data_IF_056763188242
#
_entry.id   IF_056763188242
#
_cell.length_a   1.000
_cell.length_b   1.000
_cell.length_c   1.000
_cell.angle_alpha   90.00
_cell.angle_beta   90.00
_cell.angle_gamma   90.00
#
_symmetry.space_group_name_H-M   'P 1'
#
loop_
_entity.id
_entity.type
_entity.pdbx_description
1 polymer ?
#
# COMPACT_ATOMS: atom_id res chain seq x y z
N UNK A 1 10.34 -0.68 -22.18
CA UNK A 1 9.20 0.77 -22.58
C UNK A 1 10.20 1.31 -23.63
N UNK A 2 10.83 2.38 -23.06
CA UNK A 2 11.43 3.14 -23.75
C UNK A 2 12.22 2.67 -25.03
N UNK A 3 12.72 1.78 -24.97
CA UNK A 3 13.30 1.08 -26.77
C UNK A 3 12.61 0.37 -27.07
N UNK A 4 11.46 -0.48 -26.54
CA UNK A 4 10.48 -2.00 -27.14
C UNK A 4 9.34 -1.18 -27.97
N UNK A 5 8.59 0.13 -27.52
CA UNK A 5 8.08 0.44 -27.66
C UNK A 5 8.05 1.29 -29.42
N UNK A 6 9.37 2.14 -29.19
CA UNK A 6 9.65 2.78 -30.68
C UNK A 6 10.03 1.56 -31.93
N UNK A 7 10.41 0.31 -31.52
CA UNK A 7 10.55 -0.98 -32.28
C UNK A 7 9.08 -1.40 -32.92
N UNK A 8 8.35 -1.51 -32.22
CA UNK A 8 6.78 -1.84 -32.21
C UNK A 8 6.47 -1.10 -33.32
N UNK A 9 6.45 0.10 -33.08
CA UNK A 9 5.53 1.16 -33.72
C UNK A 9 6.46 1.17 -35.42
N UNK A 10 7.87 0.90 -35.36
CA UNK A 10 8.70 1.03 -36.35
C UNK A 10 8.45 -0.15 -37.48
N UNK A 11 8.03 -1.24 -36.60
CA UNK A 11 7.46 -2.60 -37.61
C UNK A 11 6.34 -2.49 -38.26
N UNK A 12 5.69 -1.60 -37.79
CA UNK A 12 4.38 -1.41 -38.50
C UNK A 12 4.66 -0.60 -39.66
N UNK A 13 5.64 -0.57 -40.40
CA UNK A 13 5.92 -0.59 -42.00
C UNK A 13 5.42 -1.52 -42.31
N UNK A 14 5.85 -2.46 -42.04
CA UNK A 14 5.42 -3.51 -42.68
C UNK A 14 4.15 -3.75 -43.31
N UNK A 15 3.26 -2.97 -42.78
CA UNK A 15 1.59 -3.40 -43.36
C UNK A 15 1.16 -2.04 -44.45
N UNK A 16 2.53 -1.46 -44.76
CA UNK A 16 2.34 -0.48 -46.01
C UNK A 16 3.02 -1.58 -47.29
N UNK A 17 2.12 -2.30 -48.00
CA UNK A 17 2.32 -2.40 -49.54
C UNK A 17 1.96 -1.26 -50.88
N UNK A 18 2.33 -1.63 -51.95
CA UNK A 18 2.54 -0.72 -53.32
C UNK A 18 0.46 -0.94 -53.49
N UNK A 19 -0.24 -1.88 -53.08
CA UNK A 19 -1.48 -1.89 -53.27
C UNK A 19 -2.64 -1.07 -52.01
N UNK A 20 -1.81 -0.85 -50.85
CA UNK A 20 -2.35 -0.14 -50.20
C UNK A 20 -3.47 1.00 -50.18
N UNK A 21 -4.19 1.57 -49.61
CA UNK A 21 -5.17 2.38 -49.64
C UNK A 21 -5.01 3.90 -49.26
N UNK A 22 -4.28 4.14 -49.96
CA UNK A 22 -3.47 5.59 -49.22
C UNK A 22 -4.29 6.68 -48.79
N UNK A 23 -5.62 6.66 -49.05
CA UNK A 23 -6.60 7.43 -48.39
C UNK A 23 -6.58 7.31 -47.08
N UNK A 24 -7.10 6.30 -46.91
CA UNK A 24 -7.17 6.04 -45.48
C UNK A 24 -5.89 5.56 -44.61
N UNK A 25 -4.71 5.19 -45.45
CA UNK A 25 -3.75 4.52 -44.59
C UNK A 25 -3.03 4.83 -43.19
N UNK A 26 -3.16 6.96 -43.21
CA UNK A 26 -3.27 7.36 -41.42
C UNK A 26 -3.71 6.83 -40.53
N UNK A 27 -5.00 6.02 -40.45
CA UNK A 27 -6.15 5.81 -39.37
C UNK A 27 -5.78 4.70 -39.33
N UNK A 28 -5.44 3.38 -40.09
CA UNK A 28 -4.96 2.09 -40.40
C UNK A 28 -3.96 2.03 -39.54
N UNK A 29 -2.92 2.30 -40.07
CA UNK A 29 -1.46 2.66 -39.48
C UNK A 29 -1.48 2.71 -37.65
N UNK A 30 -2.15 4.31 -37.76
CA UNK A 30 -2.41 4.43 -35.97
C UNK A 30 -3.30 3.46 -35.18
N UNK A 31 -4.11 2.88 -35.76
CA UNK A 31 -5.10 2.39 -35.63
C UNK A 31 -3.92 0.60 -34.96
N UNK A 32 -2.91 0.25 -35.76
CA UNK A 32 -2.56 -1.01 -36.19
C UNK A 32 -1.12 -0.75 -34.58
N UNK A 33 -0.61 0.50 -34.91
CA UNK A 33 0.49 1.06 -33.88
C UNK A 33 0.07 0.76 -32.29
N UNK A 34 -0.97 1.55 -31.99
CA UNK A 34 -1.58 1.42 -30.71
C UNK A 34 -1.89 -0.43 -30.80
N UNK A 35 -2.84 -0.92 -31.21
CA UNK A 35 -2.86 -2.75 -31.02
C UNK A 35 -1.79 -3.28 -30.78
N UNK A 36 -0.48 -3.48 -31.91
CA UNK A 36 0.66 -4.06 -31.60
C UNK A 36 1.28 -3.22 -30.10
N UNK A 37 1.18 -2.06 -29.50
CA UNK A 37 1.70 -1.72 -28.17
C UNK A 37 0.97 -2.55 -27.66
N UNK A 38 -0.93 -2.51 -27.03
CA UNK A 38 -1.44 -3.22 -26.22
C UNK A 38 -1.42 -4.14 -26.42
N UNK A 39 -0.78 -5.46 -27.93
CA UNK A 39 -0.41 -6.69 -27.27
C UNK A 39 0.48 -6.72 -26.30
N UNK A 40 1.77 -5.76 -27.06
CA UNK A 40 2.84 -5.99 -26.22
C UNK A 40 2.99 -5.28 -24.61
N UNK A 41 1.88 -4.52 -24.28
CA UNK A 41 1.79 -4.43 -23.03
C UNK A 41 1.12 -5.71 -22.33
N UNK A 42 -0.51 -6.51 -22.97
CA UNK A 42 -0.93 -7.08 -22.32
C UNK A 42 0.11 -8.83 -22.22
N UNK A 43 0.70 -9.27 -23.30
CA UNK A 43 1.39 -10.25 -23.00
C UNK A 43 2.89 -10.07 -22.87
N UNK A 44 3.73 -9.16 -22.41
CA UNK A 44 4.97 -9.18 -22.05
C UNK A 44 5.03 -8.19 -21.03
N UNK A 45 4.82 -6.90 -20.94
CA UNK A 45 4.53 -5.96 -19.59
C UNK A 45 3.71 -6.97 -18.19
N UNK A 46 2.60 -6.46 -18.49
CA UNK A 46 1.41 -6.88 -17.68
C UNK A 46 1.85 -8.12 -16.53
N UNK A 47 2.24 -9.30 -17.36
CA UNK A 47 2.51 -10.66 -16.27
C UNK A 47 3.74 -10.19 -15.93
N UNK A 48 5.07 -9.15 -16.03
CA UNK A 48 5.72 -9.89 -15.26
C UNK A 48 5.49 -8.46 -14.29
N UNK A 49 5.03 -7.66 -14.50
CA UNK A 49 4.35 -6.20 -13.53
C UNK A 49 3.23 -7.18 -12.13
N UNK A 50 2.64 -7.56 -12.88
CA UNK A 50 1.70 -8.35 -11.45
C UNK A 50 2.29 -9.59 -10.90
N UNK A 51 3.26 -10.27 -11.69
CA UNK A 51 3.97 -10.95 -10.62
C UNK A 51 5.60 -10.57 -9.67
N UNK A 52 5.69 -9.15 -10.60
CA UNK A 52 6.40 -8.93 -9.52
C UNK A 52 5.94 -8.00 -8.08
N UNK A 53 4.53 -7.53 -8.55
CA UNK A 53 3.84 -6.61 -7.25
C UNK A 53 3.26 -7.94 -6.66
N UNK A 54 3.08 -8.87 -6.88
CA UNK A 54 2.69 -10.62 -5.84
C UNK A 54 3.52 -10.75 -5.06
N UNK A 55 5.08 -10.33 -5.57
CA UNK A 55 6.50 -10.49 -4.58
C UNK A 55 6.63 -9.95 -4.08
N UNK A 56 6.36 -8.64 -4.00
CA UNK A 56 6.45 -7.26 -3.47
C UNK A 56 5.15 -7.46 -2.41
N UNK A 57 4.21 -7.74 -2.20
CA UNK A 57 3.20 -8.27 -1.41
C UNK A 57 3.08 -8.84 -0.66
N UNK A 58 3.80 -10.38 -0.59
CA UNK A 58 4.45 -11.40 0.01
C UNK A 58 5.31 -11.04 0.73
N UNK A 59 6.70 -10.68 0.45
CA UNK A 59 7.33 -10.24 0.92
C UNK A 59 7.02 -8.91 2.41
N UNK A 60 6.16 -8.18 1.94
CA UNK A 60 5.90 -7.31 2.80
C UNK A 60 4.95 -7.50 3.78
N UNK A 61 3.80 -8.73 3.74
CA UNK A 61 3.19 -9.53 4.45
C UNK A 61 4.31 -10.14 5.62
N UNK A 62 5.36 -10.90 5.04
CA UNK A 62 6.28 -11.57 5.98
C UNK A 62 6.91 -10.29 7.02
N UNK A 63 7.26 -8.98 6.29
CA UNK A 63 7.32 -8.11 7.22
C UNK A 63 6.74 -7.54 8.40
N UNK A 64 5.36 -7.42 8.14
CA UNK A 64 4.11 -7.08 8.96
C UNK A 64 4.07 -8.37 10.00
N UNK A 65 4.26 -9.55 9.38
CA UNK A 65 4.09 -11.08 10.68
C UNK A 65 5.78 -11.00 11.28
N UNK A 66 6.25 -10.44 11.21
CA UNK A 66 7.65 -9.95 11.87
C UNK A 66 6.95 -8.65 12.86
N UNK A 67 7.14 -7.94 12.78
CA UNK A 67 6.62 -6.53 13.30
C UNK A 67 5.23 -7.10 14.55
N UNK A 68 4.39 -8.20 13.86
CA UNK A 68 3.24 -8.71 14.83
C UNK A 68 3.57 -9.22 15.86
N UNK A 69 5.45 -10.54 15.53
CA UNK A 69 5.77 -11.06 16.43
C UNK A 69 6.38 -10.34 17.56
N UNK A 70 7.12 -8.98 17.01
CA UNK A 70 7.65 -8.15 17.96
C UNK A 70 6.60 -7.41 19.47
N UNK A 71 5.84 -7.31 18.92
CA UNK A 71 4.09 -6.53 19.28
C UNK A 71 4.09 -7.42 20.60
N UNK A 72 3.79 -8.82 19.86
CA UNK A 72 3.44 -10.31 20.84
C UNK A 72 4.31 -9.88 21.96
N UNK A 73 5.67 -9.99 21.65
CA UNK A 73 6.92 -10.09 22.48
C UNK A 73 6.80 -9.08 23.67
N UNK A 74 6.43 -7.81 23.48
CA UNK A 74 6.09 -6.70 24.19
C UNK A 74 4.96 -6.85 24.91
N UNK A 75 3.99 -7.21 24.35
CA UNK A 75 2.98 -7.78 24.96
C UNK A 75 2.62 -8.47 26.59
N UNK A 76 3.48 -9.47 26.02
CA UNK A 76 3.70 -10.90 26.94
C UNK A 76 4.31 -9.85 28.14
N UNK A 77 6.01 -9.23 27.83
CA UNK A 77 6.71 -8.38 28.75
C UNK A 77 5.65 -7.38 29.71
N UNK A 78 5.08 -6.48 28.98
CA UNK A 78 3.85 -5.94 29.31
C UNK A 78 3.08 -6.18 30.59
N UNK A 79 2.22 -7.48 30.13
CA UNK A 79 1.16 -8.45 30.73
C UNK A 79 1.92 -9.41 32.41
N UNK A 80 3.35 -9.44 32.20
CA UNK A 80 4.21 -9.67 33.14
C UNK A 80 3.44 -8.71 34.71
N UNK A 81 3.61 -7.64 33.76
CA UNK A 81 3.63 -6.39 35.06
C UNK A 81 1.94 -6.16 35.12
N UNK A 82 1.32 -5.61 34.49
CA UNK A 82 0.08 -5.19 34.32
C UNK A 82 -1.25 -6.22 35.09
N UNK A 83 -0.91 -7.47 35.39
CA UNK A 83 -1.50 -8.48 36.14
C UNK A 83 -3.31 -8.17 35.64
N UNK A 84 -3.81 -7.70 36.40
CA UNK A 84 -5.55 -6.91 36.59
C UNK A 84 -5.86 -6.62 34.80
N UNK A 85 -4.90 -6.13 34.32
CA UNK A 85 -5.11 -5.29 33.14
C UNK A 85 -4.35 -5.37 31.94
N UNK A 86 -4.58 -6.76 31.17
CA UNK A 86 -3.68 -6.64 30.34
C UNK A 86 -3.48 -5.99 28.98
N UNK A 87 -2.60 -5.25 28.45
CA UNK A 87 -3.25 -4.98 26.93
C UNK A 87 -3.14 -5.96 26.08
N UNK A 88 -3.17 -5.60 24.80
CA UNK A 88 -3.42 -6.98 23.57
C UNK A 88 -2.83 -5.63 22.49
N UNK A 89 -1.68 -6.40 21.70
CA UNK A 89 -1.06 -5.55 20.59
C UNK A 89 -1.32 -6.06 19.43
N UNK A 90 -2.68 -6.09 18.79
CA UNK A 90 -3.09 -6.52 17.03
C UNK A 90 -2.82 -5.64 16.36
N UNK A 91 -2.18 -5.73 14.92
CA UNK A 91 -2.11 -4.83 14.35
C UNK A 91 -2.85 -5.69 13.45
N UNK A 92 -3.67 -4.72 12.20
CA UNK A 92 -4.24 -5.20 11.28
C UNK A 92 -4.14 -5.81 10.10
N UNK A 93 -4.09 -6.78 10.05
CA UNK A 93 -3.87 -7.42 8.61
C UNK A 93 -3.96 -7.17 7.03
N UNK A 94 -6.02 -6.47 7.53
CA UNK A 94 -6.52 -6.46 6.82
C UNK A 94 -6.00 -5.60 5.33
N UNK A 95 -4.95 -4.86 5.72
CA UNK A 95 -4.15 -3.86 4.34
C UNK A 95 -3.78 -4.95 3.49
N UNK A 96 -3.26 -6.03 3.96
CA UNK A 96 -2.43 -6.86 2.83
C UNK A 96 -3.63 -7.24 2.35
N UNK A 97 -5.15 -7.69 2.55
CA UNK A 97 -6.39 -8.49 1.57
C UNK A 97 -6.35 -7.21 0.52
N UNK A 98 -6.24 -5.91 1.32
CA UNK A 98 -6.56 -4.99 0.42
C UNK A 98 -5.51 -4.41 -1.23
N UNK A 99 -4.47 -4.47 -0.23
CA UNK A 99 -3.32 -4.73 -1.51
C UNK A 99 -3.66 -5.75 -2.29
N UNK A 100 -3.70 -6.85 -1.86
CA UNK A 100 -3.70 -8.18 -2.95
C UNK A 100 -4.91 -7.65 -3.92
N UNK A 101 -6.73 -7.35 -3.20
CA UNK A 101 -7.63 -7.09 -4.19
C UNK A 101 -6.90 -5.68 -5.11
N UNK A 102 -6.35 -4.69 -4.63
CA UNK A 102 -6.10 -3.72 -5.55
C UNK A 102 -4.76 -4.15 -6.95
N UNK A 103 -4.22 -5.02 -6.25
CA UNK A 103 -2.86 -5.60 -7.52
C UNK A 103 -3.89 -6.17 -8.65
N UNK A 104 -5.06 -7.22 -7.78
CA UNK A 104 -5.96 -7.85 -9.08
C UNK A 104 -6.27 -7.27 -9.73
N UNK A 105 -7.25 -5.70 -9.39
CA UNK A 105 -7.94 -4.94 -10.37
C UNK A 105 -6.93 -4.40 -10.62
N UNK A 106 -5.69 -3.66 -11.09
CA UNK A 106 -4.82 -3.25 -11.63
C UNK A 106 -4.24 -4.12 -12.78
N UNK A 107 -4.47 -5.35 -12.01
CA UNK A 107 -3.58 -6.45 -13.54
C UNK A 107 -4.71 -6.78 -14.13
N UNK A 108 -6.12 -6.78 -14.32
CA UNK A 108 -7.31 -6.58 -14.92
C UNK A 108 -6.07 -6.33 -15.97
N UNK A 109 -6.30 -7.21 -17.48
CA UNK A 109 -6.70 -6.64 -19.01
C UNK A 109 -6.56 -5.36 -19.12
N UNK A 110 -6.12 -3.94 -18.76
CA UNK A 110 -6.69 -2.75 -18.98
C UNK A 110 -6.07 -2.52 -20.97
N UNK A 111 -7.22 -1.89 -21.23
CA UNK A 111 -6.91 -0.79 -23.07
C UNK A 111 -6.12 0.11 -22.62
N UNK A 112 -4.97 0.60 -22.89
CA UNK A 112 -4.42 1.72 -22.87
C UNK A 112 -5.21 2.47 -23.55
N UNK A 113 -5.39 3.87 -23.22
CA UNK A 113 -5.82 5.01 -24.03
C UNK A 113 -5.38 4.99 -25.25
N UNK A 114 -5.96 4.75 -26.74
CA UNK A 114 -5.18 4.68 -27.80
C UNK A 114 -4.66 6.16 -27.88
N UNK A 115 -3.13 6.34 -28.59
CA UNK A 115 -2.47 7.39 -28.63
C UNK A 115 -2.97 8.00 -30.30
N UNK A 116 -2.80 9.63 -31.20
CA UNK A 116 -2.65 9.55 -31.94
C UNK A 116 -1.03 9.62 -32.71
N UNK A 117 -1.01 8.51 -32.53
CA UNK A 117 0.59 8.21 -32.74
C UNK A 117 1.13 9.04 -34.28
N UNK A 118 0.50 8.17 -35.34
CA UNK A 118 0.58 9.15 -36.47
C UNK A 118 0.45 10.36 -36.88
N UNK A 119 -0.89 11.36 -36.28
CA UNK A 119 -0.95 12.72 -36.79
C UNK A 119 -0.74 13.82 -35.70
N UNK A 120 -0.44 13.57 -34.85
CA UNK A 120 0.26 14.49 -33.81
C UNK A 120 1.44 15.16 -34.26
N UNK A 121 2.15 14.59 -35.41
CA UNK A 121 3.64 15.08 -35.97
C UNK A 121 3.50 16.02 -37.20
N UNK A 122 3.52 17.26 -37.62
CA UNK A 122 3.41 17.92 -38.70
C UNK A 122 4.00 17.13 -40.05
N UNK A 123 5.11 16.41 -40.13
CA UNK A 123 5.17 15.72 -41.33
C UNK A 123 4.57 14.46 -41.82
N UNK A 124 3.64 14.33 -41.05
CA UNK A 124 2.31 13.45 -41.65
C UNK A 124 1.52 14.15 -42.27
N UNK A 125 1.26 15.31 -41.62
CA UNK A 125 0.35 16.23 -42.30
C UNK A 125 0.83 17.13 -43.91
N UNK A 126 2.33 17.08 -43.49
CA UNK A 126 3.07 17.16 -44.91
C UNK A 126 2.79 16.24 -45.75
N UNK A 127 3.25 15.13 -45.66
CA UNK A 127 2.87 13.82 -46.60
C UNK A 127 1.34 13.51 -46.74
N UNK A 128 0.68 13.65 -46.26
CA UNK A 128 -0.92 13.38 -46.55
C UNK A 128 -1.10 14.70 -47.56
N UNK A 129 -0.74 16.04 -47.22
CA UNK A 129 -0.71 17.01 -47.99
C UNK A 129 -0.39 16.59 -49.42
N UNK A 130 0.81 16.52 -49.57
CA UNK A 130 1.44 15.72 -50.59
C UNK A 130 0.71 14.84 -51.55
N UNK A 131 0.51 13.52 -50.47
CA UNK A 131 -0.47 12.65 -50.98
C UNK A 131 -1.66 12.81 -52.39
N UNK A 132 -2.67 14.27 -51.57
CA UNK A 132 -3.62 14.91 -51.84
C UNK A 132 -3.13 15.75 -53.58
N UNK A 133 -2.24 16.17 -53.62
CA UNK A 133 -1.62 16.71 -54.60
C UNK A 133 -1.18 15.59 -55.86
N UNK A 134 -0.53 14.54 -55.41
CA UNK A 134 0.00 13.45 -56.38
C UNK A 134 -1.26 12.44 -56.80
N UNK A 135 -2.24 12.05 -56.21
CA UNK A 135 -3.28 11.72 -55.92
C UNK A 135 -4.27 12.10 -57.45
N UNK A 136 -3.93 12.87 -57.91
CA UNK A 136 -4.35 13.68 -59.32
C UNK A 136 -3.98 12.83 -60.40
N UNK A 137 -2.67 12.00 -60.55
CA UNK A 137 -2.43 11.43 -61.69
C UNK A 137 -1.95 10.24 -61.48
N UNK A 138 -2.69 8.74 -61.36
CA UNK A 138 -2.10 7.87 -61.80
C UNK A 138 -1.30 6.77 -60.98
N UNK A 139 -1.42 5.40 -60.70
CA UNK A 139 -1.44 4.55 -59.98
C UNK A 139 0.25 4.34 -59.70
N UNK A 140 1.14 4.44 -60.93
CA UNK A 140 2.77 4.92 -61.11
C UNK A 140 3.14 5.99 -59.78
N UNK A 141 2.21 6.16 -58.85
CA UNK A 141 3.08 7.02 -57.51
C UNK A 141 3.12 6.12 -56.78
N UNK A 142 2.13 4.86 -56.62
CA UNK A 142 2.19 3.89 -55.56
C UNK A 142 3.17 3.39 -54.52
N UNK A 143 4.30 3.03 -55.23
CA UNK A 143 5.81 2.59 -54.61
C UNK A 143 6.16 3.60 -54.26
N UNK A 144 6.21 4.79 -54.80
CA UNK A 144 6.74 6.37 -53.81
C UNK A 144 6.13 6.29 -53.27
N UNK A 145 5.13 6.53 -52.66
CA UNK A 145 4.03 6.87 -51.49
C UNK A 145 4.48 5.68 -50.59
N UNK A 146 4.15 4.50 -50.89
CA UNK A 146 5.05 3.18 -49.70
C UNK A 146 5.84 3.32 -49.47
N UNK A 147 7.12 3.85 -49.96
CA UNK A 147 8.48 4.20 -49.30
C UNK A 147 8.45 4.86 -48.83
N UNK A 148 7.92 6.07 -49.16
CA UNK A 148 7.67 7.59 -48.57
C UNK A 148 7.29 7.16 -46.89
N UNK A 149 5.87 6.82 -46.68
CA UNK A 149 5.27 6.41 -45.37
C UNK A 149 6.46 5.19 -44.64
N UNK A 150 7.12 4.02 -45.64
CA UNK A 150 7.85 3.17 -44.59
C UNK A 150 8.95 4.17 -44.05
N UNK A 151 9.54 5.03 -44.69
CA UNK A 151 11.12 5.44 -44.17
C UNK A 151 10.54 6.76 -43.37
N UNK A 152 8.98 7.36 -42.94
CA UNK A 152 8.66 8.17 -41.99
C UNK A 152 8.89 7.12 -40.74
N UNK A 153 7.72 5.73 -41.31
CA UNK A 153 7.69 5.42 -39.72
C UNK A 153 9.06 4.61 -39.18
N UNK A 154 9.75 4.12 -40.22
CA UNK A 154 11.09 3.44 -39.28
C UNK A 154 12.14 4.46 -38.93
N UNK A 155 12.06 5.56 -39.47
CA UNK A 155 13.02 6.48 -39.02
C UNK A 155 12.63 7.99 -37.77
N UNK A 156 11.54 7.74 -37.84
CA UNK A 156 11.02 8.47 -36.71
C UNK A 156 11.09 8.83 -35.10
N UNK A 157 11.53 9.53 -34.65
CA UNK A 157 11.74 9.50 -32.95
C UNK A 157 10.29 9.20 -32.35
N UNK A 158 10.09 8.19 -31.62
CA UNK A 158 9.06 7.50 -30.64
C UNK A 158 8.99 7.85 -29.51
N UNK A 159 10.07 8.24 -28.73
CA UNK A 159 10.83 8.87 -27.27
C UNK A 159 9.11 8.97 -26.62
N UNK A 160 8.92 10.28 -26.96
CA UNK A 160 7.35 11.12 -26.49
C UNK A 160 6.14 10.35 -26.71
N UNK A 161 6.19 9.36 -27.76
CA UNK A 161 4.89 8.40 -27.64
C UNK A 161 5.71 7.38 -26.54
N UNK A 162 6.74 6.46 -26.52
CA UNK A 162 6.85 5.95 -25.66
C UNK A 162 6.81 6.45 -23.96
N UNK A 163 7.19 7.51 -23.72
CA UNK A 163 6.96 7.95 -22.39
C UNK A 163 5.63 8.48 -21.92
N UNK A 164 4.29 8.85 -23.16
CA UNK A 164 3.22 8.82 -22.62
C UNK A 164 2.54 7.70 -22.26
N UNK A 165 2.65 6.80 -23.33
CA UNK A 165 2.00 5.05 -22.91
C UNK A 165 2.79 4.76 -21.44
N UNK A 166 3.80 4.97 -21.22
CA UNK A 166 4.67 4.36 -20.01
C UNK A 166 3.71 5.35 -19.08
N UNK A 167 3.71 6.72 -18.84
CA UNK A 167 2.92 7.20 -18.02
C UNK A 167 1.66 6.44 -17.64
N UNK A 168 1.21 6.55 -18.80
CA UNK A 168 -0.63 6.02 -18.86
C UNK A 168 -0.90 4.67 -17.62
N UNK A 169 0.29 3.67 -18.28
CA UNK A 169 0.57 2.41 -17.91
C UNK A 169 0.81 2.56 -15.78
N UNK A 170 1.47 3.44 -15.72
CA UNK A 170 2.30 3.39 -14.42
C UNK A 170 1.26 4.32 -13.76
N UNK A 171 0.21 5.31 -14.01
CA UNK A 171 -0.32 5.74 -13.04
C UNK A 171 -1.25 5.51 -12.17
N UNK A 172 -1.39 4.40 -12.64
CA UNK A 172 -2.50 3.12 -11.17
C UNK A 172 -1.46 2.35 -10.33
N UNK A 173 -0.31 2.28 -11.13
CA UNK A 173 1.32 1.94 -9.68
C UNK A 173 1.54 3.07 -8.89
N UNK A 174 1.42 4.48 -9.28
CA UNK A 174 2.12 5.39 -8.74
C UNK A 174 0.72 5.92 -7.68
N UNK A 175 -0.50 5.63 -7.78
CA UNK A 175 -1.53 6.24 -6.73
C UNK A 175 -1.23 4.73 -6.03
N UNK A 176 -1.23 3.47 -6.29
CA UNK A 176 -1.29 2.57 -5.72
C UNK A 176 0.00 2.93 -4.34
N UNK A 177 1.00 2.96 -4.82
CA UNK A 177 2.26 3.67 -4.03
C UNK A 177 2.46 4.64 -2.90
N UNK A 178 0.98 5.83 -3.44
CA UNK A 178 0.62 6.83 -2.29
C UNK A 178 -0.01 6.45 -1.36
N UNK A 179 -0.82 5.55 -1.22
CA UNK A 179 -1.85 4.53 -0.68
C UNK A 179 -0.68 3.71 0.70
N UNK A 180 0.37 3.25 -0.23
CA UNK A 180 1.63 2.50 1.12
C UNK A 180 1.67 3.17 2.72
N UNK A 181 2.10 4.27 2.66
CA UNK A 181 2.53 5.39 3.21
C UNK A 181 0.86 5.03 4.86
N UNK A 182 -0.18 5.64 4.14
CA UNK A 182 -1.25 5.63 5.26
C UNK A 182 -1.60 3.75 5.60
N UNK A 183 -1.68 2.85 4.55
CA UNK A 183 -1.74 1.53 4.71
C UNK A 183 -1.20 1.26 5.88
N UNK A 184 0.68 1.30 5.89
CA UNK A 184 1.17 1.03 7.07
C UNK A 184 0.71 1.92 8.38
N UNK A 185 0.70 2.67 8.03
CA UNK A 185 0.10 4.04 9.41
C UNK A 185 -1.20 2.74 9.92
N UNK A 186 -2.07 2.78 9.01
CA UNK A 186 -3.15 1.82 9.91
C UNK A 186 -3.29 0.47 10.16
N UNK A 187 -1.86 -0.39 9.85
CA UNK A 187 -1.67 -1.21 10.34
C UNK A 187 -0.97 -1.26 12.07
N UNK A 188 -0.73 -0.41 12.20
CA UNK A 188 0.34 -0.55 13.44
C UNK A 188 -1.48 0.66 14.43
N UNK A 189 -2.22 1.08 14.36
CA UNK A 189 -2.99 2.45 14.68
C UNK A 189 -3.30 1.71 16.08
N UNK A 190 -4.05 0.88 16.05
CA UNK A 190 -4.47 -0.05 17.34
C UNK A 190 -3.83 -0.26 18.72
N UNK A 191 -2.68 -1.11 18.11
CA UNK A 191 -1.30 -0.87 19.01
C UNK A 191 -0.62 0.28 19.40
N UNK A 192 -0.96 1.23 19.18
CA UNK A 192 -0.20 2.60 19.22
C UNK A 192 -1.13 3.13 20.06
N UNK A 193 -2.35 3.16 19.89
CA UNK A 193 -3.77 4.25 20.46
C UNK A 193 -3.65 3.06 21.99
N UNK A 194 -3.88 1.66 21.86
CA UNK A 194 -3.83 1.14 23.14
C UNK A 194 -2.88 1.16 24.44
N UNK A 195 -1.26 1.40 23.46
CA UNK A 195 -0.06 1.61 24.37
C UNK A 195 -0.52 2.90 24.96
N UNK A 196 -0.71 4.38 23.95
CA UNK A 196 -0.61 5.60 24.84
C UNK A 196 -1.71 5.86 25.44
N UNK A 197 -3.01 4.96 25.07
CA UNK A 197 -4.33 4.82 26.41
C UNK A 197 -3.71 4.10 27.38
N UNK A 198 -3.04 3.47 27.80
CA UNK A 198 -2.43 2.64 28.97
C UNK A 198 -1.28 3.56 29.87
N UNK A 199 -0.52 4.08 29.13
CA UNK A 199 0.13 4.99 29.30
C UNK A 199 -0.26 6.23 30.55
N UNK A 200 -1.51 6.69 29.61
CA UNK A 200 -2.26 8.26 30.39
C UNK A 200 -2.80 7.48 31.40
N UNK A 201 -3.29 6.76 31.58
CA UNK A 201 -4.35 5.32 32.09
C UNK A 201 -3.63 5.04 33.75
N UNK A 202 -2.13 4.76 33.69
CA UNK A 202 -1.25 4.47 34.71
C UNK A 202 -0.75 6.50 35.19
N UNK A 203 0.05 6.56 34.32
CA UNK A 203 0.27 8.34 34.96
C UNK A 203 -1.22 8.70 35.42
N UNK A 204 -2.37 8.64 35.17
CA UNK A 204 -3.48 8.89 36.14
C UNK A 204 -3.63 8.82 37.63
N UNK A 205 -3.42 6.97 37.55
CA UNK A 205 -3.25 6.13 38.64
C UNK A 205 -2.10 6.25 39.42
N UNK A 206 -1.00 6.85 39.37
CA UNK A 206 0.02 7.11 39.98
C UNK A 206 -0.18 8.53 40.73
N UNK A 207 -1.00 9.59 39.84
CA UNK A 207 -0.90 10.84 40.55
C UNK A 207 -2.02 10.57 41.45
N UNK A 208 -3.16 9.77 40.91
CA UNK A 208 -4.45 9.10 42.36
C UNK A 208 -3.82 8.59 43.85
N UNK A 209 -2.72 8.27 43.37
CA UNK A 209 -1.89 6.86 44.58
C UNK A 209 -1.64 7.85 45.32
N UNK A 210 -0.47 9.15 44.85
CA UNK A 210 0.16 9.86 45.40
C UNK A 210 -0.58 11.13 46.07
N UNK A 211 -1.81 11.58 45.45
CA UNK A 211 -2.50 12.15 46.48
C UNK A 211 -3.18 11.57 47.55
N UNK A 212 -3.62 10.34 47.72
CA UNK A 212 -3.95 9.12 48.40
C UNK A 212 -2.86 9.21 50.05
N UNK A 213 -1.34 8.76 49.34
CA UNK A 213 -0.50 8.86 50.14
C UNK A 213 -0.29 10.08 51.21
N UNK A 214 -0.34 11.47 50.18
CA UNK A 214 0.15 12.80 51.08
C UNK A 214 -1.28 12.94 52.09
N UNK A 215 -2.31 12.71 51.78
CA UNK A 215 -3.47 12.63 52.71
C UNK A 215 -2.98 11.92 53.86
N UNK A 216 -2.93 10.55 53.65
CA UNK A 216 -2.46 9.29 54.59
C UNK A 216 -1.43 9.99 55.66
N UNK A 217 -0.22 10.53 55.21
CA UNK A 217 0.85 11.30 55.54
C UNK A 217 0.82 12.33 56.63
N UNK A 218 -0.12 13.55 55.89
CA UNK A 218 -0.66 14.11 56.84
C UNK A 218 -1.76 14.36 57.88
N UNK A 219 -2.48 12.81 57.37
CA UNK A 219 -3.28 12.66 58.67
C UNK A 219 -3.62 11.02 59.24
N UNK A 220 -2.51 10.66 60.03
CA UNK A 220 -2.28 9.38 60.51
C UNK A 220 -2.99 8.94 61.42
N UNK A 221 -3.92 9.88 62.18
CA UNK A 221 -4.90 9.27 63.27
C UNK A 221 -5.97 8.86 62.56
N UNK A 222 -6.28 8.95 61.02
CA UNK A 222 -7.21 8.66 60.60
C UNK A 222 -7.45 7.01 60.10
N UNK A 223 -5.57 6.64 60.00
CA UNK A 223 -5.72 5.08 59.91
C UNK A 223 -5.37 4.87 61.26
N UNK A 224 -4.31 4.88 62.04
CA UNK A 224 -3.64 4.44 63.48
C UNK A 224 -4.66 4.13 64.02
N UNK A 225 -5.84 5.24 64.24
CA UNK A 225 -7.04 4.85 65.38
C UNK A 225 -7.66 3.77 65.14
N UNK A 226 -8.20 2.99 64.11
CA UNK A 226 -8.71 2.11 64.00
C UNK A 226 -7.63 1.07 63.78
N UNK A 227 -6.64 1.18 63.27
CA UNK A 227 -5.44 0.09 63.77
C UNK A 227 -5.41 -0.37 65.09
N UNK A 228 -4.89 0.67 66.07
CA UNK A 228 -4.80 0.18 67.46
C UNK A 228 -5.92 -0.30 68.32
N UNK A 229 -7.55 -0.04 67.48
CA UNK A 229 -8.76 -0.71 68.11
C UNK A 229 -8.75 -1.74 68.05
N UNK A 230 -8.32 -2.26 66.46
CA UNK A 230 -8.57 -3.77 66.24
C UNK A 230 -7.62 -4.52 66.61
N UNK A 231 -6.14 -4.11 67.17
CA UNK A 231 -5.02 -4.75 67.83
C UNK A 231 -5.24 -4.67 69.34
N UNK A 232 -5.60 -3.87 69.97
CA UNK A 232 -6.45 -3.73 70.95
C UNK A 232 -7.26 -4.91 71.63
N UNK A 233 -8.66 -5.25 70.37
CA UNK A 233 -9.71 -6.20 70.75
C UNK A 233 -8.66 -7.44 70.07
N UNK A 234 -8.16 -8.09 69.13
CA UNK A 234 -7.15 -8.92 69.14
C UNK A 234 -6.89 -9.80 70.31
N UNK A 235 -5.63 -8.35 70.56
CA UNK A 235 -5.51 -8.56 72.25
C UNK A 235 -6.40 -9.13 73.26
N UNK A 236 -7.75 -8.39 73.45
CA UNK A 236 -8.05 -8.61 74.51
C UNK A 236 -8.91 -10.25 74.19
N UNK A 237 -8.99 -10.43 72.85
CA UNK A 237 -9.77 -12.14 72.38
C UNK A 237 -8.25 -13.35 72.81
N UNK A 238 -7.13 -12.90 72.49
CA UNK A 238 -6.17 -13.72 72.89
C UNK A 238 -5.72 -13.51 74.62
N UNK A 239 -6.27 -12.69 75.49
CA UNK A 239 -6.37 -12.99 76.81
C UNK A 239 -7.50 -13.37 77.31
N UNK A 240 -8.87 -13.54 76.95
CA UNK A 240 -9.58 -14.03 76.91
C UNK A 240 -9.78 -15.57 76.75
N UNK A 241 -9.21 -15.98 75.76
CA UNK A 241 -8.64 -17.21 75.40
C UNK A 241 -7.34 -18.30 76.38
N UNK A 242 -6.22 -17.58 76.46
CA UNK A 242 -5.47 -17.66 77.28
C UNK A 242 -5.76 -17.92 78.91
N UNK A 243 -6.68 -17.16 79.57
CA UNK A 243 -7.16 -17.40 81.01
C UNK A 243 -8.04 -18.33 81.16
N UNK A 244 -8.38 -19.17 79.98
CA UNK A 244 -9.18 -20.43 79.59
C UNK A 244 -8.06 -22.06 79.72
N UNK A 245 -7.13 -21.37 79.93
CA UNK A 245 -5.91 -22.60 80.35
C UNK A 245 -5.08 -22.72 81.69
N UNK A 246 -5.64 -21.75 82.37
CA UNK A 246 -5.10 -21.45 83.83
C UNK A 246 -5.90 -21.05 84.79
N UNK A 247 -6.95 -22.21 84.99
CA UNK A 247 -7.89 -22.15 85.97
C UNK A 247 -7.08 -22.97 86.86
N UNK A 248 -7.28 -22.11 88.52
CA UNK A 248 -6.62 -22.65 89.37
C UNK A 248 -7.41 -23.54 89.69
N UNK A 249 -6.93 -24.92 89.87
CA UNK A 249 -7.83 -26.14 90.47
C UNK A 249 -8.11 -25.56 92.04
N UNK A 250 -9.36 -25.53 92.57
CA UNK A 250 -9.97 -25.66 93.79
C UNK A 250 -10.66 -26.49 94.08
N UNK A 251 -9.58 -27.53 94.89
CA UNK A 251 -9.82 -28.54 95.35
C UNK A 251 -11.41 -29.57 95.60
#
# INVERSE_FOLDING_TARGET
MKTSIPQIIRKSADLIKEDTEFRTIHLDLNKEMNQRIDDYIQSTIMPIYASALKEWIESAKQKLEESQTHLKEWENGFNEYLEEQPIELQCDFQVIADWRRDAERMTIPMQIDNENIFLRRTPSQVLLKGAGKILGGLTKNNAVLAKSYRNFIENENYDEVSESIATKFFYQFQLFEKSIGRDVHLFFRDPLETLEGRVKEIETNIQENQLKLEKLENNPDFFLGPLKLFQLQLNQYKWLNDVDLHQPEFD
#
